data_IF_685056917964
#
_entry.id   IF_685056917964
#
_cell.length_a   1.000
_cell.length_b   1.000
_cell.length_c   1.000
_cell.angle_alpha   90.00
_cell.angle_beta   90.00
_cell.angle_gamma   90.00
#
_symmetry.space_group_name_H-M   'P 1'
#
loop_
_entity.id
_entity.type
_entity.pdbx_description
1 polymer ?
#
# COMPACT_ATOMS: atom_id res chain seq x y z
N UNK A 1 15.68 -18.88 -49.78
CA UNK A 1 16.52 -18.17 -48.31
C UNK A 1 15.82 -18.34 -47.26
N UNK A 2 14.49 -18.78 -47.33
CA UNK A 2 13.40 -18.74 -45.79
C UNK A 2 13.63 -19.80 -44.73
N UNK A 3 14.09 -20.77 -45.37
CA UNK A 3 14.19 -22.29 -44.26
C UNK A 3 15.54 -22.26 -43.87
N UNK A 4 16.51 -21.98 -43.93
CA UNK A 4 17.62 -21.18 -43.06
C UNK A 4 17.25 -20.25 -41.74
N UNK A 5 16.54 -19.36 -41.74
CA UNK A 5 16.08 -18.29 -40.38
C UNK A 5 15.17 -18.98 -39.51
N UNK A 6 14.50 -19.87 -39.78
CA UNK A 6 13.52 -20.80 -38.71
C UNK A 6 14.29 -21.51 -38.30
N UNK A 7 15.32 -21.94 -39.04
CA UNK A 7 16.28 -23.29 -37.74
C UNK A 7 17.23 -22.56 -36.69
N UNK A 8 17.53 -21.26 -36.89
CA UNK A 8 18.73 -20.44 -36.33
C UNK A 8 17.25 -19.73 -35.11
N UNK A 9 15.81 -19.26 -35.21
CA UNK A 9 15.39 -19.40 -33.93
C UNK A 9 14.87 -20.34 -33.00
N UNK A 10 14.73 -21.72 -33.56
CA UNK A 10 14.20 -22.73 -33.41
C UNK A 10 15.04 -23.01 -32.22
N UNK A 11 16.83 -23.28 -32.82
CA UNK A 11 17.79 -23.21 -32.00
C UNK A 11 18.06 -22.36 -30.27
N UNK A 12 17.48 -21.30 -31.10
CA UNK A 12 18.07 -20.00 -29.74
C UNK A 12 17.13 -20.33 -28.35
N UNK A 13 15.82 -20.59 -29.18
CA UNK A 13 14.74 -20.86 -28.37
C UNK A 13 15.17 -22.31 -27.46
N UNK A 14 15.46 -23.10 -27.93
CA UNK A 14 16.16 -24.42 -27.14
C UNK A 14 17.11 -24.35 -26.28
N UNK A 15 18.29 -23.33 -27.21
CA UNK A 15 19.44 -23.26 -25.48
C UNK A 15 18.65 -22.10 -24.35
N UNK A 16 17.82 -20.99 -24.76
CA UNK A 16 17.62 -20.37 -23.73
C UNK A 16 16.92 -21.26 -22.58
N UNK A 17 15.92 -21.96 -22.74
CA UNK A 17 14.64 -23.03 -21.62
C UNK A 17 16.11 -24.02 -20.89
N UNK A 18 17.04 -24.61 -21.97
CA UNK A 18 17.98 -25.40 -20.89
C UNK A 18 18.88 -24.73 -20.35
N UNK A 19 19.15 -23.43 -20.59
CA UNK A 19 19.81 -22.39 -19.24
C UNK A 19 18.78 -21.69 -18.12
N UNK A 20 17.82 -21.87 -18.41
CA UNK A 20 16.72 -21.67 -17.09
C UNK A 20 16.42 -22.68 -16.23
N UNK A 21 16.86 -24.19 -16.51
CA UNK A 21 16.45 -25.22 -16.40
C UNK A 21 17.27 -25.84 -15.50
N UNK A 22 18.48 -25.35 -15.91
CA UNK A 22 20.42 -25.73 -15.15
C UNK A 22 20.26 -24.42 -14.23
N UNK A 23 19.33 -23.68 -13.40
CA UNK A 23 19.82 -23.01 -12.60
C UNK A 23 19.38 -24.08 -11.23
N UNK A 24 19.86 -23.79 -10.33
CA UNK A 24 19.89 -24.76 -8.93
C UNK A 24 18.26 -24.01 -8.11
N UNK A 25 17.96 -25.16 -8.54
CA UNK A 25 15.98 -24.62 -7.85
C UNK A 25 16.61 -24.57 -5.94
N UNK A 26 16.56 -23.16 -5.84
CA UNK A 26 16.68 -22.92 -4.28
C UNK A 26 15.53 -23.25 -3.59
N UNK A 27 15.27 -24.83 -3.25
CA UNK A 27 13.98 -25.16 -2.06
C UNK A 27 13.37 -26.10 -2.22
N UNK A 28 14.44 -27.15 -2.42
CA UNK A 28 14.04 -28.70 -2.10
C UNK A 28 15.03 -29.64 -1.24
N UNK A 29 15.37 -29.44 0.43
CA UNK A 29 15.59 -30.38 0.98
C UNK A 29 14.74 -30.65 1.86
N UNK A 30 14.26 -31.84 2.29
CA UNK A 30 14.32 -32.23 3.86
C UNK A 30 14.32 -32.67 4.94
N UNK A 31 14.04 -32.39 5.94
CA UNK A 31 14.35 -32.89 7.12
C UNK A 31 15.65 -32.19 8.34
N UNK A 32 15.18 -31.74 9.26
CA UNK A 32 15.77 -31.31 10.40
C UNK A 32 16.88 -30.70 10.62
N UNK A 33 16.99 -29.32 10.55
CA UNK A 33 17.79 -28.39 11.29
C UNK A 33 16.68 -27.08 11.77
N UNK A 34 15.83 -27.24 13.31
CA UNK A 34 15.39 -25.85 13.88
C UNK A 34 16.48 -24.78 14.06
N UNK A 35 16.65 -24.33 12.50
CA UNK A 35 17.22 -22.95 12.68
C UNK A 35 16.15 -21.62 12.77
N UNK A 36 16.19 -21.10 13.98
CA UNK A 36 15.73 -20.31 14.36
C UNK A 36 16.23 -19.01 13.17
N UNK A 37 15.37 -18.90 12.38
CA UNK A 37 15.48 -17.21 11.72
C UNK A 37 15.32 -16.76 12.25
N UNK A 38 15.72 -15.67 13.00
CA UNK A 38 15.47 -14.07 13.08
C UNK A 38 15.97 -13.08 11.97
N UNK A 39 14.39 -12.58 11.94
CA UNK A 39 14.59 -12.11 10.73
C UNK A 39 15.28 -10.56 10.45
N UNK A 40 15.58 -10.77 9.73
CA UNK A 40 17.03 -9.39 9.48
C UNK A 40 16.29 -7.97 10.48
N UNK A 41 16.67 -7.92 11.01
CA UNK A 41 17.09 -6.67 11.66
C UNK A 41 17.27 -5.69 10.91
N UNK A 42 16.26 -5.07 10.04
CA UNK A 42 16.41 -3.73 9.09
C UNK A 42 17.47 -2.71 10.49
N UNK A 43 18.43 -1.98 9.67
CA UNK A 43 19.30 -0.82 10.53
C UNK A 43 18.14 0.47 10.40
N UNK A 44 17.20 0.61 11.10
CA UNK A 44 16.17 1.49 11.98
C UNK A 44 16.69 2.96 11.70
N UNK A 45 17.73 2.93 11.12
CA UNK A 45 18.57 4.51 11.38
C UNK A 45 18.77 4.93 9.93
N UNK A 46 18.33 4.60 8.97
CA UNK A 46 18.63 4.93 7.59
C UNK A 46 17.64 5.98 6.93
N UNK A 47 16.72 6.04 7.67
CA UNK A 47 15.31 7.12 7.47
C UNK A 47 14.75 7.99 8.48
N UNK A 48 14.76 9.36 8.62
CA UNK A 48 14.38 10.04 10.16
C UNK A 48 13.64 10.83 9.43
N UNK A 49 12.95 11.95 9.98
CA UNK A 49 12.30 12.99 10.24
C UNK A 49 13.08 13.95 9.50
N UNK A 50 14.65 14.18 9.72
CA UNK A 50 15.84 15.41 9.04
C UNK A 50 15.92 14.67 7.90
N UNK A 51 16.30 13.45 7.52
CA UNK A 51 17.10 13.42 5.91
C UNK A 51 15.53 13.15 5.23
N UNK A 52 14.60 12.51 5.50
CA UNK A 52 13.39 12.40 4.78
C UNK A 52 12.13 14.32 4.52
N UNK A 53 12.71 14.85 5.51
CA UNK A 53 12.16 16.42 4.98
C UNK A 53 13.20 16.95 3.85
N UNK A 54 14.70 16.84 4.43
CA UNK A 54 15.41 17.64 3.07
C UNK A 54 15.47 16.49 1.45
N UNK A 55 14.55 15.61 1.45
CA UNK A 55 14.63 14.91 0.30
C UNK A 55 13.42 15.51 -0.39
N UNK A 56 11.99 15.93 0.72
CA UNK A 56 10.63 16.27 0.74
C UNK A 56 11.22 17.73 -0.16
N UNK A 57 11.96 18.63 0.44
CA UNK A 57 11.84 19.63 0.03
C UNK A 57 12.82 19.92 -1.46
N UNK A 58 13.36 18.74 -2.00
CA UNK A 58 13.92 18.95 -3.30
C UNK A 58 12.77 18.86 -4.61
N UNK A 59 13.19 20.28 -4.90
CA UNK A 59 11.86 20.66 -6.22
C UNK A 59 10.83 21.67 -5.17
N UNK A 60 10.82 21.67 -4.25
CA UNK A 60 10.07 23.33 -3.90
C UNK A 60 10.82 24.27 -4.17
N UNK A 61 10.04 25.48 -4.27
CA UNK A 61 10.41 26.86 -4.37
C UNK A 61 11.09 27.53 -2.87
N UNK A 62 12.48 28.39 -3.20
CA UNK A 62 12.82 29.12 -1.94
C UNK A 62 12.31 29.69 -0.95
N UNK A 63 11.02 29.99 -1.15
CA UNK A 63 10.20 30.46 0.02
C UNK A 63 9.77 29.42 0.70
N UNK A 64 8.94 28.53 0.32
CA UNK A 64 8.40 27.30 0.57
C UNK A 64 9.90 26.29 1.64
N UNK A 65 10.93 26.28 1.21
CA UNK A 65 12.38 25.68 1.32
C UNK A 65 12.44 26.48 2.99
N UNK A 66 12.43 27.89 2.82
CA UNK A 66 12.78 28.75 3.99
C UNK A 66 12.03 28.41 5.29
N UNK A 67 10.68 28.48 5.08
CA UNK A 67 9.55 28.61 5.76
C UNK A 67 9.57 26.96 6.71
N UNK A 68 9.45 25.99 5.62
CA UNK A 68 9.27 24.38 6.34
C UNK A 68 11.34 24.58 7.25
N UNK A 69 12.23 25.23 6.98
CA UNK A 69 13.68 25.10 7.70
C UNK A 69 13.73 25.96 8.78
N UNK A 70 12.64 27.20 8.80
CA UNK A 70 12.65 27.93 9.75
C UNK A 70 11.61 26.95 11.30
N UNK A 71 10.41 26.53 10.47
CA UNK A 71 9.65 26.00 11.87
C UNK A 71 10.54 24.71 12.08
N UNK A 72 11.31 23.89 11.32
CA UNK A 72 12.35 22.90 11.84
C UNK A 72 13.21 23.34 12.67
N UNK A 73 14.24 24.61 12.34
CA UNK A 73 14.68 25.27 13.45
C UNK A 73 13.99 25.66 14.51
N UNK A 74 12.78 26.22 14.79
CA UNK A 74 11.95 26.32 15.96
C UNK A 74 12.13 25.28 16.76
N UNK A 75 11.56 23.59 16.06
CA UNK A 75 11.46 22.98 17.01
C UNK A 75 12.43 22.33 17.70
N UNK A 76 13.74 22.41 17.58
CA UNK A 76 14.72 21.85 17.82
C UNK A 76 15.28 23.01 18.87
N UNK A 77 15.06 24.05 18.95
CA UNK A 77 14.74 24.92 20.59
C UNK A 77 13.97 25.06 21.10
N UNK A 78 12.95 24.54 20.78
CA UNK A 78 11.06 24.10 21.96
C UNK A 78 11.65 23.67 23.05
N UNK A 79 10.89 23.71 23.87
CA UNK A 79 10.43 23.11 25.62
C UNK A 79 9.37 21.93 24.52
N UNK A 80 9.85 20.67 25.26
CA UNK A 80 8.29 19.28 25.25
C UNK A 80 7.13 20.07 24.88
N UNK A 81 6.80 21.40 25.82
CA UNK A 81 5.22 21.47 25.82
C UNK A 81 4.96 22.16 24.30
N UNK A 82 5.93 23.26 23.69
CA UNK A 82 5.79 24.30 22.78
C UNK A 82 5.99 23.15 21.50
N UNK A 83 6.90 22.01 21.59
CA UNK A 83 6.83 21.67 20.51
C UNK A 83 5.88 21.07 19.53
N UNK A 84 4.87 20.50 20.80
CA UNK A 84 4.10 19.89 19.81
C UNK A 84 3.14 20.66 18.51
N UNK A 85 2.96 21.67 19.27
CA UNK A 85 2.08 22.70 18.33
C UNK A 85 2.94 23.52 17.34
N UNK A 86 4.22 23.10 16.89
CA UNK A 86 5.12 23.42 16.11
C UNK A 86 5.37 22.67 15.42
N UNK A 87 5.20 20.82 15.77
CA UNK A 87 5.10 19.83 14.89
C UNK A 87 3.66 19.57 14.22
N UNK A 88 2.84 20.40 14.49
CA UNK A 88 1.41 20.50 14.10
C UNK A 88 1.52 20.77 13.03
N UNK A 89 2.23 22.26 13.38
CA UNK A 89 2.11 23.23 11.57
C UNK A 89 3.06 22.34 10.54
N UNK A 90 4.02 21.86 11.04
CA UNK A 90 4.80 21.30 10.69
C UNK A 90 4.01 20.05 9.50
N UNK A 91 3.66 18.98 10.03
CA UNK A 91 2.15 18.54 9.56
C UNK A 91 1.37 18.97 8.54
N UNK A 92 0.78 20.25 8.99
CA UNK A 92 -0.16 21.06 8.18
C UNK A 92 0.76 21.18 6.93
N UNK A 93 1.49 21.90 7.06
CA UNK A 93 2.41 22.05 6.13
C UNK A 93 3.33 20.66 4.90
N UNK A 94 3.22 19.79 5.27
CA UNK A 94 3.79 18.68 4.65
C UNK A 94 2.39 18.14 4.02
N UNK A 95 1.18 18.84 4.95
CA UNK A 95 -0.11 17.70 4.06
C UNK A 95 -0.36 18.59 2.79
N UNK A 96 -0.58 20.43 3.55
CA UNK A 96 -0.82 21.04 1.88
C UNK A 96 0.18 21.38 0.93
N UNK A 97 1.55 20.09 0.72
CA UNK A 97 2.23 19.68 0.16
C UNK A 97 2.19 18.81 -0.61
N UNK A 98 1.55 17.87 -0.42
CA UNK A 98 0.54 16.41 -0.70
C UNK A 98 2.22 15.67 -0.49
N UNK A 99 2.71 15.63 0.64
CA UNK A 99 4.38 14.98 1.11
C UNK A 99 3.94 14.14 2.32
N UNK A 100 3.10 13.30 1.78
CA UNK A 100 2.94 11.93 3.51
C UNK A 100 4.18 11.35 4.24
N UNK A 101 4.98 11.19 3.44
CA UNK A 101 6.10 11.03 3.49
C UNK A 101 6.63 11.56 5.45
N UNK A 102 7.36 13.22 4.92
CA UNK A 102 7.90 13.86 5.93
C UNK A 102 6.71 14.15 7.07
N UNK A 103 5.26 13.76 6.43
CA UNK A 103 4.21 14.26 7.36
C UNK A 103 3.88 13.25 8.36
N UNK A 104 4.36 11.76 7.90
CA UNK A 104 3.86 10.38 8.92
C UNK A 104 5.03 10.62 9.78
N UNK A 105 6.33 11.33 9.45
CA UNK A 105 7.60 11.41 10.31
C UNK A 105 7.17 12.40 11.49
N UNK A 106 6.65 13.35 11.35
CA UNK A 106 6.38 14.42 11.82
C UNK A 106 5.10 13.84 12.88
N UNK A 107 4.18 13.23 12.97
CA UNK A 107 2.93 12.77 13.58
C UNK A 107 3.86 11.77 14.45
N UNK A 108 4.38 10.80 14.07
CA UNK A 108 5.22 9.95 14.97
C UNK A 108 6.08 10.73 16.37
N UNK A 109 7.08 11.91 15.18
CA UNK A 109 7.22 12.54 17.12
C UNK A 109 6.40 13.39 17.71
N UNK A 110 5.14 13.62 17.43
CA UNK A 110 4.25 14.16 18.21
C UNK A 110 3.59 13.23 18.95
N UNK A 111 3.34 11.92 18.71
CA UNK A 111 3.02 10.64 19.10
C UNK A 111 4.02 10.45 19.85
N UNK A 112 5.30 10.41 20.14
CA UNK A 112 6.15 10.41 21.41
C UNK A 112 6.21 11.55 22.03
N UNK A 113 5.93 12.77 21.79
CA UNK A 113 6.19 13.91 22.65
C UNK A 113 4.51 14.00 23.34
N UNK A 114 3.79 13.52 22.77
CA UNK A 114 2.40 13.70 23.43
C UNK A 114 1.66 12.29 22.94
N UNK A 115 1.77 11.33 23.64
CA UNK A 115 1.20 9.69 23.25
C UNK A 115 -0.42 9.81 23.14
N UNK A 116 -1.26 10.49 21.82
CA UNK A 116 -1.92 9.98 21.49
C UNK A 116 -2.84 9.25 21.04
N UNK A 117 -3.68 8.17 20.85
CA UNK A 117 -4.31 7.46 19.43
C UNK A 117 -4.39 7.79 18.02
N UNK A 118 -5.22 9.51 18.14
CA UNK A 118 -5.02 10.11 16.82
C UNK A 118 -3.37 10.60 16.27
N UNK A 119 -2.67 10.80 17.04
CA UNK A 119 -1.28 10.73 16.19
C UNK A 119 -0.78 9.81 15.91
N UNK A 120 -1.18 8.39 16.62
CA UNK A 120 -0.51 6.90 16.02
C UNK A 120 -1.44 6.80 14.62
N UNK A 121 -2.51 7.02 14.77
CA UNK A 121 -3.23 6.88 13.50
C UNK A 121 -3.44 7.68 12.65
N UNK A 122 -2.88 9.44 12.19
CA UNK A 122 -2.25 9.96 11.46
C UNK A 122 -0.65 9.70 10.99
N UNK A 123 -0.19 9.10 11.79
CA UNK A 123 1.33 8.90 11.93
C UNK A 123 1.12 7.42 10.79
N UNK A 124 0.58 6.76 11.16
CA UNK A 124 0.34 5.52 10.45
C UNK A 124 -0.50 5.38 8.49
N UNK A 125 -1.28 6.51 8.87
CA UNK A 125 -2.05 6.60 7.43
C UNK A 125 -0.95 7.64 6.47
N UNK A 126 -0.40 8.67 7.30
CA UNK A 126 0.54 9.08 5.95
C UNK A 126 1.72 8.39 5.77
N UNK A 127 2.33 7.30 6.63
CA UNK A 127 3.61 6.28 6.24
C UNK A 127 2.48 5.79 4.71
N UNK A 128 1.54 5.38 5.12
CA UNK A 128 0.75 4.18 4.67
C UNK A 128 0.47 5.04 3.22
N UNK A 129 0.08 6.17 2.89
CA UNK A 129 -0.07 7.18 1.81
C UNK A 129 1.20 7.30 0.82
N UNK A 130 2.13 7.34 1.67
CA UNK A 130 3.93 7.41 1.29
C UNK A 130 4.17 6.13 0.65
N UNK A 131 3.85 4.96 1.40
CA UNK A 131 4.56 3.74 0.62
C UNK A 131 3.87 2.99 -0.73
N UNK A 132 2.27 3.63 -0.53
CA UNK A 132 1.54 2.88 -1.39
C UNK A 132 1.97 3.83 -2.90
N UNK A 133 2.23 5.42 -2.72
CA UNK A 133 2.57 6.32 -4.09
C UNK A 133 3.97 5.93 -4.39
N UNK A 134 4.83 5.12 -3.91
CA UNK A 134 5.94 4.65 -4.41
C UNK A 134 6.43 3.57 -4.82
N UNK A 135 7.43 3.36 -5.61
CA UNK A 135 7.90 2.31 -6.20
C UNK A 135 8.69 1.13 -4.93
N UNK A 136 8.53 0.25 -5.32
CA UNK A 136 9.65 -1.03 -4.31
C UNK A 136 11.08 -0.37 -4.03
N UNK A 137 11.02 0.22 -3.39
CA UNK A 137 12.61 1.03 -2.67
C UNK A 137 12.52 0.87 -1.44
N UNK A 138 13.98 0.56 -0.69
CA UNK A 138 13.96 0.58 0.65
C UNK A 138 13.32 1.63 1.55
N UNK A 139 13.10 2.80 1.28
CA UNK A 139 12.28 3.77 1.70
C UNK A 139 10.89 3.10 1.36
N UNK A 140 10.11 2.70 0.90
CA UNK A 140 8.92 2.32 0.85
C UNK A 140 8.82 0.97 1.78
N UNK A 141 9.78 -0.31 1.96
CA UNK A 141 9.59 -0.62 2.96
C UNK A 141 9.92 -0.15 4.20
N UNK A 142 10.71 0.44 4.81
CA UNK A 142 10.78 1.22 5.97
C UNK A 142 9.62 1.95 6.11
N UNK A 143 9.13 2.68 5.23
CA UNK A 143 7.89 3.73 5.65
C UNK A 143 6.60 2.15 5.64
N UNK A 144 6.48 1.15 5.35
CA UNK A 144 5.27 -0.11 5.47
C UNK A 144 5.62 -0.41 7.21
N UNK A 145 7.07 -1.06 7.41
CA UNK A 145 7.38 -1.17 8.89
C UNK A 145 7.06 0.14 9.41
N UNK A 146 7.21 1.34 9.48
CA UNK A 146 6.82 2.56 10.06
C UNK A 146 5.56 2.79 10.45
N UNK A 147 4.56 2.47 9.42
CA UNK A 147 3.00 2.40 9.05
C UNK A 147 2.33 1.37 9.92
N UNK A 148 3.43 0.08 10.54
CA UNK A 148 2.71 -1.10 11.06
C UNK A 148 2.68 -0.36 12.62
N UNK A 149 4.10 0.11 12.92
CA UNK A 149 4.88 0.19 14.30
C UNK A 149 3.68 1.37 14.77
N UNK A 150 3.26 2.47 13.84
CA UNK A 150 2.37 3.73 14.48
C UNK A 150 1.20 2.65 14.86
N UNK A 151 0.38 1.49 13.71
CA UNK A 151 -0.72 1.64 14.13
C UNK A 151 -0.53 0.43 15.35
N UNK A 152 0.53 -0.24 15.48
CA UNK A 152 0.17 -0.98 16.64
C UNK A 152 0.15 -0.09 17.43
N UNK A 153 0.86 1.10 17.97
CA UNK A 153 1.06 1.87 18.87
C UNK A 153 -0.17 2.33 19.14
N UNK A 154 -1.19 2.74 17.79
CA UNK A 154 -2.47 3.13 18.41
C UNK A 154 -3.63 1.83 18.90
N UNK A 155 -3.28 0.85 18.45
CA UNK A 155 -4.06 -0.32 18.99
C UNK A 155 -3.43 -0.64 20.29
N UNK A 156 -2.33 -0.26 20.78
CA UNK A 156 -2.08 -0.39 22.38
C UNK A 156 -2.81 0.52 22.93
N UNK A 157 -2.65 1.60 22.82
CA UNK A 157 -3.35 2.81 23.10
C UNK A 157 -5.04 2.53 23.26
N UNK A 158 -5.40 1.57 22.50
CA UNK A 158 -7.13 1.99 22.30
C UNK A 158 -6.93 0.49 21.55
N UNK A 159 -7.47 -1.05 22.00
CA UNK A 159 -6.92 -2.21 21.60
C UNK A 159 -9.04 -2.50 20.70
N UNK A 160 -9.67 -1.77 20.86
CA UNK A 160 -10.74 -1.85 20.26
C UNK A 160 -10.91 -0.59 19.60
N UNK A 161 -10.57 0.24 18.88
CA UNK A 161 -10.29 1.20 18.25
C UNK A 161 -10.21 0.08 16.37
N UNK A 162 -11.29 0.62 15.94
CA UNK A 162 -11.80 0.07 14.41
C UNK A 162 -10.78 0.21 13.47
N UNK A 163 -10.17 1.40 13.43
CA UNK A 163 -9.70 2.68 12.09
C UNK A 163 -7.98 1.72 12.34
N UNK A 164 -7.81 1.64 14.08
CA UNK A 164 -6.38 1.28 13.98
C UNK A 164 -6.28 -0.13 13.95
N UNK A 165 -7.07 -0.96 14.51
CA UNK A 165 -6.66 -2.18 13.65
C UNK A 165 -7.27 -2.63 12.00
N UNK A 166 -8.11 -1.50 10.96
CA UNK A 166 -7.62 -1.52 9.85
C UNK A 166 -6.88 -1.08 9.38
N UNK A 167 -6.19 -0.01 10.03
CA UNK A 167 -4.97 0.48 9.44
C UNK A 167 -3.79 -0.53 9.55
N UNK A 168 -3.65 -1.12 10.56
CA UNK A 168 -2.72 -2.32 10.67
C UNK A 168 -2.62 -3.57 9.86
N UNK A 169 -4.41 -3.81 9.90
CA UNK A 169 -4.01 -5.10 9.05
C UNK A 169 -4.25 -4.97 7.30
N UNK A 170 -4.35 -3.53 6.92
CA UNK A 170 -4.20 -2.84 5.50
C UNK A 170 -2.54 -2.93 5.39
N UNK A 171 -1.94 -2.74 6.37
CA UNK A 171 -0.23 -2.00 6.05
C UNK A 171 0.47 -3.64 6.40
N UNK A 172 -0.19 -4.68 7.13
CA UNK A 172 0.43 -5.90 7.32
C UNK A 172 -0.09 -6.44 5.45
N UNK A 173 -1.31 -6.80 5.39
CA UNK A 173 -1.49 -7.46 3.30
C UNK A 173 -0.67 -6.66 2.87
N UNK A 174 -0.52 -5.09 2.41
CA UNK A 174 0.19 -4.81 1.26
C UNK A 174 1.45 -4.35 1.76
N UNK A 175 2.19 -4.46 2.63
CA UNK A 175 3.83 -4.53 2.79
C UNK A 175 4.58 -5.75 3.34
N UNK A 176 3.71 -6.83 3.62
CA UNK A 176 4.37 -7.77 4.27
C UNK A 176 4.25 -8.96 3.46
N UNK A 177 5.19 -10.03 3.18
CA UNK A 177 5.47 -11.34 2.75
C UNK A 177 4.60 -12.16 3.28
N UNK A 178 4.06 -11.96 4.65
CA UNK A 178 2.95 -12.99 5.16
C UNK A 178 2.00 -12.21 5.80
N UNK A 179 0.68 -11.88 4.64
CA UNK A 179 -0.80 -11.41 4.95
C UNK A 179 -1.76 -11.75 5.53
N UNK A 180 -1.19 -13.01 6.17
CA UNK A 180 -2.28 -13.99 7.20
C UNK A 180 -2.78 -12.95 8.37
N UNK A 181 -1.32 -12.34 9.47
CA UNK A 181 -2.34 -11.58 10.31
C UNK A 181 -3.14 -10.49 9.98
N UNK A 182 -2.56 -9.81 9.21
CA UNK A 182 -3.57 -8.90 8.24
C UNK A 182 -4.77 -9.03 7.99
N UNK A 183 -4.65 -10.23 7.60
CA UNK A 183 -6.05 -10.60 6.99
C UNK A 183 -7.27 -11.22 8.31
N UNK A 184 -6.22 -11.83 8.81
CA UNK A 184 -7.13 -12.08 10.51
C UNK A 184 -7.58 -10.90 11.40
N UNK A 185 -7.00 -9.63 11.20
CA UNK A 185 -7.22 -8.58 12.04
C UNK A 185 -8.60 -8.26 10.99
N UNK A 186 -8.35 -8.00 10.07
CA UNK A 186 -9.58 -7.14 8.87
C UNK A 186 -10.76 -8.05 9.17
N UNK A 187 -10.68 -9.31 9.41
CA UNK A 187 -12.22 -10.03 9.25
C UNK A 187 -12.60 -9.78 10.53
N UNK A 188 -11.94 -9.66 12.23
CA UNK A 188 -12.28 -8.83 13.25
C UNK A 188 -13.12 -7.68 12.76
N UNK A 189 -12.34 -6.50 12.04
CA UNK A 189 -13.19 -5.34 11.81
C UNK A 189 -14.10 -5.76 11.15
N UNK A 190 -14.63 -6.24 10.03
CA UNK A 190 -15.63 -6.95 9.31
C UNK A 190 -16.40 -7.76 9.98
N UNK A 191 -16.36 -7.96 10.93
CA UNK A 191 -17.33 -8.74 11.76
C UNK A 191 -18.06 -7.86 12.80
N UNK A 192 -17.21 -6.68 13.35
CA UNK A 192 -17.43 -5.97 14.19
C UNK A 192 -18.30 -4.69 13.29
N UNK A 193 -18.12 -4.46 11.92
CA UNK A 193 -18.32 -2.94 11.34
C UNK A 193 -18.33 -3.93 9.95
N UNK A 194 -19.65 -4.70 9.29
CA UNK A 194 -19.42 -4.61 8.04
C UNK A 194 -19.65 -4.02 6.87
N UNK A 195 -19.70 -2.68 7.16
CA UNK A 195 -19.68 -1.72 6.70
C UNK A 195 -18.34 -0.40 6.27
N UNK A 196 -17.12 -1.11 6.92
CA UNK A 196 -15.80 -0.57 7.27
C UNK A 196 -14.95 -1.01 5.87
N UNK A 197 -15.55 0.52 5.00
CA UNK A 197 -15.00 0.43 3.73
C UNK A 197 -14.03 0.03 3.22
N UNK A 198 -12.89 0.34 4.08
CA UNK A 198 -11.14 0.24 3.73
C UNK A 198 -11.39 -1.11 3.88
N UNK A 199 -11.38 -1.82 4.98
CA UNK A 199 -11.31 -3.40 5.41
C UNK A 199 -11.85 -4.50 4.48
N UNK A 200 -13.26 -4.01 3.96
CA UNK A 200 -13.59 -4.48 2.84
C UNK A 200 -12.65 -4.41 1.48
N UNK A 201 -12.66 -3.35 1.23
CA UNK A 201 -11.53 -2.99 0.21
C UNK A 201 -10.25 -4.23 0.10
N UNK A 202 -9.49 -3.92 1.21
CA UNK A 202 -8.43 -5.12 1.30
C UNK A 202 -8.83 -6.27 1.34
N UNK A 203 -9.36 -6.60 2.21
CA UNK A 203 -10.04 -8.35 1.90
C UNK A 203 -10.74 -8.48 0.52
N UNK A 204 -10.72 -7.80 -0.63
CA UNK A 204 -11.70 -7.79 -1.10
C UNK A 204 -10.07 -7.86 -2.40
N UNK A 205 -9.51 -7.03 -2.20
CA UNK A 205 -8.01 -7.38 -3.33
C UNK A 205 -6.98 -8.42 -2.85
N UNK A 206 -7.12 -8.67 -1.68
CA UNK A 206 -6.77 -9.81 -0.99
C UNK A 206 -7.20 -11.27 -1.79
N UNK A 207 -8.43 -11.19 -1.96
CA UNK A 207 -9.52 -12.57 -2.40
C UNK A 207 -9.07 -12.38 -3.72
N UNK A 208 -9.08 -11.10 -5.07
CA UNK A 208 -8.64 -11.66 -6.10
C UNK A 208 -7.19 -11.71 -5.87
N UNK A 209 -6.33 -11.63 -5.33
CA UNK A 209 -5.48 -12.06 -5.73
C UNK A 209 -4.69 -13.56 -5.18
N UNK A 210 -5.67 -14.09 -4.61
CA UNK A 210 -5.71 -15.48 -3.92
C UNK A 210 -6.61 -16.15 -4.86
N UNK A 211 -7.12 -15.63 -5.95
CA UNK A 211 -8.05 -15.81 -6.94
C UNK A 211 -9.50 -16.87 -6.07
N UNK A 212 -9.47 -16.35 -4.72
CA UNK A 212 -11.10 -16.32 -4.28
C UNK A 212 -12.30 -15.12 -4.71
N UNK A 213 -12.70 -15.33 -6.49
CA UNK A 213 -13.48 -14.27 -6.85
C UNK A 213 -15.16 -14.22 -6.32
N UNK A 214 -15.64 -14.68 -5.76
CA UNK A 214 -17.03 -15.06 -5.21
C UNK A 214 -16.50 -14.05 -4.34
N UNK A 215 -15.85 -14.39 -3.49
CA UNK A 215 -15.69 -13.22 -1.96
C UNK A 215 -15.32 -11.82 -2.82
N UNK A 216 -14.48 -11.64 -3.61
CA UNK A 216 -13.84 -10.15 -3.91
C UNK A 216 -15.13 -10.17 -4.54
N UNK A 217 -16.24 -10.26 -5.04
CA UNK A 217 -17.13 -9.79 -6.09
C UNK A 217 -18.18 -9.56 -4.99
N UNK A 218 -17.90 -9.94 -3.44
CA UNK A 218 -19.06 -9.58 -2.40
C UNK A 218 -18.45 -8.60 -1.56
N UNK A 219 -17.55 -8.39 -1.88
CA UNK A 219 -16.51 -7.33 -1.02
C UNK A 219 -16.62 -6.18 -1.59
N UNK A 220 -16.56 -6.18 -3.14
CA UNK A 220 -16.53 -4.91 -3.75
C UNK A 220 -18.23 -4.68 -4.11
N UNK A 221 -18.77 -5.38 -4.36
CA UNK A 221 -20.43 -5.15 -3.83
C UNK A 221 -20.32 -4.17 -2.69
N UNK A 222 -20.49 -4.56 -1.83
CA UNK A 222 -20.20 -3.98 -0.42
C UNK A 222 -19.76 -2.60 -0.09
N UNK A 223 -18.59 -2.28 -0.93
CA UNK A 223 -17.96 -0.92 -1.15
C UNK A 223 -18.38 -0.10 -1.57
N UNK A 224 -18.75 -0.91 -3.04
CA UNK A 224 -19.73 0.61 -4.26
C UNK A 224 -21.12 0.97 -3.58
N UNK A 225 -21.39 -0.16 -2.73
CA UNK A 225 -22.83 0.51 -2.57
C UNK A 225 -22.76 1.62 -1.43
N UNK A 226 -21.73 1.87 -0.31
CA UNK A 226 -20.88 2.44 0.47
C UNK A 226 -20.98 4.00 -0.01
N UNK A 227 -19.64 3.78 -1.09
CA UNK A 227 -18.89 4.49 -1.92
C UNK A 227 -18.61 4.27 -3.01
N UNK A 228 -19.44 4.57 -4.51
CA UNK A 228 -19.20 4.09 -5.78
C UNK A 228 -17.78 4.70 -5.94
N UNK A 229 -16.71 4.26 -6.12
CA UNK A 229 -15.80 4.97 -7.12
C UNK A 229 -14.98 3.96 -7.95
N UNK A 230 -14.44 4.42 -9.24
CA UNK A 230 -13.81 3.78 -10.56
C UNK A 230 -13.37 2.48 -10.11
N UNK A 231 -12.23 2.41 -8.90
CA UNK A 231 -11.21 1.52 -8.34
C UNK A 231 -11.79 0.47 -8.24
N UNK A 232 -12.95 0.28 -7.22
CA UNK A 232 -13.63 -1.01 -6.70
C UNK A 232 -14.80 -1.28 -7.99
N UNK A 233 -15.02 -0.59 -8.89
CA UNK A 233 -15.43 -0.82 -10.05
C UNK A 233 -14.88 -1.73 -10.51
N UNK A 234 -13.73 -1.39 -11.17
CA UNK A 234 -12.66 -1.89 -12.01
C UNK A 234 -12.12 -3.74 -10.92
N UNK A 235 -12.06 -3.40 -9.48
CA UNK A 235 -11.90 -4.85 -9.12
C UNK A 235 -13.30 -5.92 -8.82
N UNK A 236 -14.51 -5.10 -9.31
CA UNK A 236 -15.68 -5.51 -9.33
C UNK A 236 -15.56 -6.41 -10.57
N UNK A 237 -15.66 -5.73 -11.74
CA UNK A 237 -15.90 -6.16 -13.65
C UNK A 237 -14.35 -7.49 -13.35
N UNK A 238 -13.11 -7.29 -12.80
CA UNK A 238 -12.41 -8.06 -12.64
C UNK A 238 -12.64 -9.63 -11.74
N UNK A 239 -13.24 -9.38 -10.97
CA UNK A 239 -14.11 -10.33 -10.36
C UNK A 239 -14.74 -11.26 -11.38
N UNK A 240 -15.94 -10.97 -11.69
CA UNK A 240 -16.66 -11.40 -12.47
C UNK A 240 -16.19 -11.84 -14.01
N UNK A 241 -15.04 -11.50 -15.07
CA UNK A 241 -14.68 -11.74 -15.52
C UNK A 241 -13.46 -12.96 -15.64
N UNK A 242 -13.07 -13.19 -13.92
CA UNK A 242 -12.37 -14.43 -13.98
C UNK A 242 -13.24 -15.71 -13.65
N UNK A 243 -14.32 -15.77 -13.33
CA UNK A 243 -15.65 -16.55 -13.29
C UNK A 243 -16.41 -16.13 -14.37
N UNK A 244 -16.11 -15.69 -15.19
CA UNK A 244 -16.66 -16.31 -16.98
C UNK A 244 -18.08 -15.27 -17.02
N UNK A 245 -18.73 -14.32 -15.81
CA UNK A 245 -19.25 -13.56 -16.10
C UNK A 245 -19.43 -12.45 -17.10
N UNK A 246 -19.13 -12.43 -18.10
CA UNK A 246 -18.63 -11.34 -19.45
C UNK A 246 -19.59 -10.22 -19.18
N UNK A 247 -20.68 -10.76 -19.17
CA UNK A 247 -21.74 -8.92 -19.41
C UNK A 247 -21.67 -8.37 -17.86
N UNK A 248 -21.65 -8.98 -17.10
CA UNK A 248 -21.18 -8.32 -15.44
C UNK A 248 -20.14 -7.32 -15.52
N UNK A 249 -19.23 -7.88 -16.13
CA UNK A 249 -17.59 -7.77 -16.29
C UNK A 249 -17.87 -6.50 -16.89
N UNK A 250 -18.44 -6.43 -18.11
CA UNK A 250 -18.24 -5.40 -19.37
C UNK A 250 -18.62 -4.06 -18.55
N UNK A 251 -20.44 -4.62 -17.77
CA UNK A 251 -21.08 -3.52 -17.08
C UNK A 251 -20.62 -2.83 -15.64
N UNK A 252 -19.69 -3.68 -14.85
CA UNK A 252 -18.92 -2.93 -13.93
C UNK A 252 -17.90 -2.27 -14.53
N UNK A 253 -16.99 -2.76 -15.93
CA UNK A 253 -15.79 -2.06 -16.33
C UNK A 253 -16.17 -0.70 -16.87
N UNK A 254 -17.43 -0.36 -17.78
CA UNK A 254 -18.23 1.06 -17.96
C UNK A 254 -18.67 1.83 -17.09
N UNK A 255 -19.07 1.36 -15.91
CA UNK A 255 -19.21 2.09 -14.66
C UNK A 255 -17.76 2.39 -14.06
N UNK A 256 -16.79 1.85 -14.01
CA UNK A 256 -15.51 1.97 -13.71
C UNK A 256 -14.59 3.19 -15.04
N UNK A 257 -15.05 3.23 -16.21
CA UNK A 257 -14.71 4.27 -17.00
C UNK A 257 -15.34 5.61 -16.41
N UNK A 258 -16.82 5.26 -16.34
CA UNK A 258 -17.79 6.31 -16.22
C UNK A 258 -17.23 7.55 -14.67
N UNK A 259 -16.94 6.57 -13.84
CA UNK A 259 -15.97 7.72 -13.16
C UNK A 259 -14.54 7.58 -12.67
N UNK A 260 -13.54 7.44 -13.87
CA UNK A 260 -12.67 7.80 -13.81
C UNK A 260 -12.06 8.69 -14.39
N UNK A 261 -11.53 9.84 -13.64
CA UNK A 261 -11.05 10.94 -14.46
C UNK A 261 -9.82 10.76 -15.24
N UNK A 262 -9.09 9.49 -15.22
CA UNK A 262 -7.49 8.87 -15.94
C UNK A 262 -7.47 8.20 -16.95
N UNK A 263 -7.33 9.00 -18.32
CA UNK A 263 -7.58 8.80 -19.85
C UNK A 263 -6.87 7.30 -19.87
N UNK A 264 -5.59 6.63 -19.04
CA UNK A 264 -4.97 5.76 -19.40
C UNK A 264 -5.99 4.39 -18.70
N UNK A 265 -6.32 4.81 -17.48
CA UNK A 265 -7.44 3.27 -17.27
C UNK A 265 -8.52 3.47 -18.35
N UNK A 266 -9.16 4.41 -19.01
CA UNK A 266 -10.17 4.21 -19.54
C UNK A 266 -9.74 3.50 -20.86
N UNK A 267 -8.75 3.81 -21.72
CA UNK A 267 -8.22 3.04 -22.82
C UNK A 267 -7.83 1.22 -22.27
N UNK A 268 -7.37 0.84 -20.92
CA UNK A 268 -7.26 0.02 -20.93
C UNK A 268 -8.68 -0.49 -20.39
N UNK A 269 -9.41 0.13 -19.98
CA UNK A 269 -11.11 -0.47 -19.58
C UNK A 269 -11.38 -1.32 -20.87
N UNK A 270 -11.46 0.16 -22.44
CA UNK A 270 -12.31 -0.37 -23.93
C UNK A 270 -11.07 -1.34 -24.23
N UNK A 271 -9.83 -2.00 -24.27
CA UNK A 271 -9.60 -2.65 -24.85
C UNK A 271 -9.93 -4.15 -24.49
N UNK A 272 -10.37 -3.86 -22.73
CA UNK A 272 -10.80 -5.35 -21.76
C UNK A 272 -12.01 -5.63 -22.68
N UNK A 273 -13.30 -4.67 -22.72
CA UNK A 273 -14.57 -4.62 -22.94
C UNK A 273 -14.42 -5.40 -24.38
N UNK A 274 -13.71 -4.79 -25.47
CA UNK A 274 -13.26 -5.28 -26.52
C UNK A 274 -12.96 -6.72 -26.88
N UNK A 275 -12.00 -7.43 -25.93
CA UNK A 275 -11.85 -8.83 -25.70
C UNK A 275 -12.48 -9.71 -25.49
N UNK A 276 -13.31 -9.08 -24.02
CA UNK A 276 -14.64 -9.81 -23.98
C UNK A 276 -15.91 -9.66 -24.30
N UNK A 277 -16.26 -8.96 -25.29
CA UNK A 277 -17.07 -9.04 -26.62
C UNK A 277 -16.88 -10.11 -27.34
N UNK A 278 -15.44 -10.96 -27.60
CA UNK A 278 -15.32 -11.22 -28.61
C UNK A 278 -15.90 -13.11 -28.28
#
# INVERSE_FOLDING_TARGET
MQKTKQVVVIGVVGALVAVLLAQPIKGLVNDKEEAQTSAPTANSSEFNLENVSQMSKQGLNSSLIEEISDIEAQITKSSAEEKVSLLQQLADKWDDLAKPAPQGFVYEEMAKTSPKLEYWLKAGQAYRAAYTNLQDTTLAQSLNQNAIRAFENAVKLDGSNLDAKTGLGAAMVSGTNNPMAGIALLREVVAADPKNIEANKTLGLFSLQSRQFDKAIERFKTVIALKPDAESYFYLATGYENIGLKNEAIAAFQQAKQLAADPTLSQFIDRRIEELSK
#
